data_IF_343622121394
#
_entry.id   IF_343622121394
#
_cell.length_a   1.000
_cell.length_b   1.000
_cell.length_c   1.000
_cell.angle_alpha   90.00
_cell.angle_beta   90.00
_cell.angle_gamma   90.00
#
_symmetry.space_group_name_H-M   'P 1'
#
loop_
_entity.id
_entity.type
_entity.pdbx_description
1 polymer ?
#
# COMPACT_ATOMS: atom_id res chain seq x y z
N UNK A 1 -20.57 3.70 3.69
CA UNK A 1 -21.75 4.04 4.38
C UNK A 1 -22.62 2.62 4.85
N UNK A 2 -21.78 2.09 6.13
CA UNK A 2 -22.54 0.46 6.17
C UNK A 2 -24.41 1.10 6.46
N UNK A 3 -24.98 -0.19 6.24
CA UNK A 3 -26.20 -0.26 6.30
C UNK A 3 -26.58 -0.46 7.93
N UNK A 4 -27.56 0.62 9.05
CA UNK A 4 -27.62 0.17 9.93
C UNK A 4 -28.21 -0.87 10.22
N UNK A 5 -27.22 -1.30 11.55
CA UNK A 5 -27.46 -2.78 11.56
C UNK A 5 -26.51 -3.69 11.00
N UNK A 6 -25.56 -3.50 10.05
CA UNK A 6 -24.79 -4.45 10.00
C UNK A 6 -23.85 -4.33 10.55
N UNK A 7 -23.51 -5.64 10.97
CA UNK A 7 -21.66 -5.92 12.07
C UNK A 7 -20.50 -5.31 11.42
N UNK A 8 -19.75 -4.25 11.35
CA UNK A 8 -18.75 -3.74 11.31
C UNK A 8 -17.53 -4.83 11.69
N UNK A 9 -16.51 -5.03 11.27
CA UNK A 9 -15.13 -5.09 11.67
C UNK A 9 -14.72 -5.07 12.93
N UNK A 10 -13.53 -5.21 13.17
CA UNK A 10 -12.90 -4.71 14.85
C UNK A 10 -12.33 -3.39 14.56
N UNK A 11 -12.83 -2.94 15.72
CA UNK A 11 -12.17 -1.51 16.20
C UNK A 11 -11.78 -1.49 17.52
N UNK A 12 -10.36 -0.87 17.92
CA UNK A 12 -9.74 -0.95 19.19
C UNK A 12 -10.74 0.47 20.02
N UNK A 13 -10.81 1.05 19.63
CA UNK A 13 -11.03 2.27 19.97
C UNK A 13 -12.06 3.49 19.06
N UNK A 14 -12.90 3.66 19.60
CA UNK A 14 -13.52 5.51 18.44
C UNK A 14 -12.71 6.17 17.51
N UNK A 15 -11.43 6.32 18.02
CA UNK A 15 -10.55 7.25 17.32
C UNK A 15 -10.04 6.41 16.23
N UNK A 16 -9.96 5.44 16.09
CA UNK A 16 -9.73 4.39 14.98
C UNK A 16 -10.79 4.33 13.28
N UNK A 17 -11.55 5.03 13.70
CA UNK A 17 -12.36 4.99 12.39
C UNK A 17 -13.14 6.84 12.91
N UNK A 18 -12.98 7.08 11.77
CA UNK A 18 -13.77 8.94 11.63
C UNK A 18 -15.00 8.71 11.76
N UNK A 19 -15.90 9.22 12.46
CA UNK A 19 -17.33 9.84 12.73
C UNK A 19 -17.62 10.93 11.13
N UNK A 20 -16.34 11.37 10.59
CA UNK A 20 -16.99 11.78 8.91
C UNK A 20 -16.89 11.15 7.80
N UNK A 21 -17.40 11.50 6.92
CA UNK A 21 -17.19 10.63 5.70
C UNK A 21 -17.78 9.54 5.56
N UNK A 22 -17.38 8.47 4.79
CA UNK A 22 -18.12 7.05 4.83
C UNK A 22 -16.61 6.06 4.74
N UNK A 23 -16.21 5.99 5.80
CA UNK A 23 -14.69 5.10 6.00
C UNK A 23 -15.53 3.92 6.80
N UNK A 24 -15.25 2.78 6.98
CA UNK A 24 -15.73 1.28 7.35
C UNK A 24 -14.52 0.50 7.37
N UNK A 25 -15.36 -0.40 8.01
CA UNK A 25 -14.47 -1.80 8.59
C UNK A 25 -15.25 -2.41 8.48
N UNK A 26 -14.94 -3.59 7.11
CA UNK A 26 -16.23 -4.64 6.82
C UNK A 26 -15.03 -5.92 7.35
N UNK A 27 -16.33 -6.98 7.75
CA UNK A 27 -16.50 -8.55 8.16
C UNK A 27 -14.97 -8.35 9.18
N UNK A 28 -13.89 -9.21 8.88
CA UNK A 28 -13.13 -9.27 9.54
C UNK A 28 -11.88 -8.58 9.53
N UNK A 29 -12.05 -7.59 9.06
CA UNK A 29 -11.01 -6.18 8.94
C UNK A 29 -10.72 -5.67 10.43
N UNK A 30 -9.46 -5.31 10.58
CA UNK A 30 -8.93 -5.19 11.98
C UNK A 30 -8.22 -3.43 12.20
N UNK A 31 -8.82 -2.65 12.84
CA UNK A 31 -7.95 -1.34 12.67
C UNK A 31 -8.10 -1.28 14.26
N UNK A 32 -6.58 -0.96 14.54
CA UNK A 32 -5.95 -0.71 16.55
C UNK A 32 -4.72 -0.20 16.32
N UNK A 33 -4.31 0.33 17.73
CA UNK A 33 -3.18 1.15 18.62
C UNK A 33 -3.69 2.14 18.37
N UNK A 34 -2.94 3.31 17.77
CA UNK A 34 -3.27 4.56 17.09
C UNK A 34 -3.59 4.74 15.13
N UNK A 35 -3.70 3.90 14.93
CA UNK A 35 -4.56 3.67 13.65
C UNK A 35 -5.29 4.45 13.12
N UNK A 36 -5.49 4.97 12.39
CA UNK A 36 -6.72 5.82 11.98
C UNK A 36 -7.39 5.22 10.63
N UNK A 37 -8.69 5.15 10.14
CA UNK A 37 -9.19 5.31 9.02
C UNK A 37 -10.54 6.33 8.88
N UNK A 38 -10.10 7.05 7.74
CA UNK A 38 -10.70 8.54 7.66
C UNK A 38 -11.47 8.36 6.33
N UNK A 39 -12.03 9.66 5.93
CA UNK A 39 -12.64 9.85 4.78
C UNK A 39 -13.72 8.86 4.64
N UNK A 40 -13.54 7.99 2.94
CA UNK A 40 -14.15 7.52 2.37
C UNK A 40 -13.77 5.61 2.60
N UNK A 41 -12.23 5.78 3.26
CA UNK A 41 -11.51 4.77 3.31
C UNK A 41 -12.24 3.27 3.92
N UNK A 42 -11.69 1.99 3.17
CA UNK A 42 -12.17 0.92 3.68
C UNK A 42 -11.40 -0.53 4.19
N UNK A 43 -11.16 -0.81 5.07
CA UNK A 43 -10.51 -2.07 5.89
C UNK A 43 -11.60 -3.66 5.87
N UNK A 44 -11.22 -4.42 5.17
CA UNK A 44 -11.87 -5.78 5.03
C UNK A 44 -11.28 -6.74 4.94
N UNK A 45 -11.98 -8.14 5.03
CA UNK A 45 -11.63 -9.18 4.67
C UNK A 45 -10.26 -9.61 5.06
N UNK A 46 -9.98 -9.77 6.24
CA UNK A 46 -8.48 -9.92 7.43
C UNK A 46 -7.80 -9.25 7.12
N UNK A 47 -7.78 -8.02 6.46
CA UNK A 47 -6.97 -6.93 6.55
C UNK A 47 -7.06 -6.18 8.14
N UNK A 48 -5.20 -5.91 8.26
CA UNK A 48 -5.07 -5.34 9.85
C UNK A 48 -4.54 -4.20 9.38
N UNK A 49 -4.92 -3.08 9.89
CA UNK A 49 -4.47 -1.45 9.83
C UNK A 49 -3.89 -0.99 11.31
N UNK A 50 -2.73 -0.87 11.75
CA UNK A 50 -2.04 -0.47 12.84
C UNK A 50 -0.74 0.11 12.99
N UNK A 51 -0.39 0.12 14.49
CA UNK A 51 0.26 1.46 15.34
C UNK A 51 -0.01 2.55 14.70
N UNK A 52 0.61 3.69 13.79
CA UNK A 52 0.03 4.76 13.77
C UNK A 52 -0.40 5.19 12.21
N UNK A 53 -0.60 4.23 11.63
CA UNK A 53 -0.78 4.05 10.31
C UNK A 53 -2.37 5.17 10.06
N UNK A 54 -2.28 5.36 8.70
CA UNK A 54 -3.28 6.13 8.48
C UNK A 54 -3.67 5.79 6.67
N UNK A 55 -5.37 5.84 6.94
CA UNK A 55 -5.69 5.47 5.63
C UNK A 55 -6.65 5.96 5.53
N UNK A 56 -6.95 6.91 3.88
CA UNK A 56 -7.35 8.27 3.84
C UNK A 56 -7.94 8.23 2.32
N UNK A 57 -9.05 9.59 1.96
CA UNK A 57 -9.29 9.16 0.72
C UNK A 57 -10.65 7.71 0.72
N UNK A 58 -10.56 7.47 -0.86
CA UNK A 58 -11.17 6.11 -1.60
C UNK A 58 -10.36 5.15 -1.34
N UNK A 59 -9.38 4.75 -0.46
CA UNK A 59 -8.53 3.84 -0.17
C UNK A 59 -9.00 2.64 0.23
N UNK A 60 -9.26 1.57 -0.22
CA UNK A 60 -9.19 -0.32 -0.10
C UNK A 60 -7.94 -1.04 0.23
N UNK A 61 -7.97 -1.22 1.08
CA UNK A 61 -7.59 -2.65 2.22
C UNK A 61 -8.02 -3.49 2.40
N UNK A 62 -7.66 -4.35 1.84
CA UNK A 62 -8.29 -6.08 1.70
C UNK A 62 -7.52 -6.90 1.79
N UNK A 63 -8.11 -8.49 2.09
CA UNK A 63 -7.55 -9.66 1.56
C UNK A 63 -5.90 -10.24 2.57
N UNK A 64 -6.17 -9.92 4.11
CA UNK A 64 -4.91 -10.41 4.88
C UNK A 64 -3.88 -9.49 4.69
N UNK A 65 -4.16 -8.16 3.93
CA UNK A 65 -2.87 -7.11 3.93
C UNK A 65 -2.60 -6.69 5.18
N UNK A 66 -1.32 -6.15 5.77
CA UNK A 66 -1.03 -5.44 6.57
C UNK A 66 -0.55 -4.20 6.32
N UNK A 67 -1.03 -2.86 7.23
CA UNK A 67 -0.63 -1.66 7.01
C UNK A 67 -0.14 -0.98 8.36
N UNK A 68 0.86 -0.74 8.94
CA UNK A 68 1.36 -0.68 10.10
C UNK A 68 2.60 0.24 10.28
N UNK A 69 3.15 0.23 11.70
CA UNK A 69 3.91 1.49 11.76
C UNK A 69 3.99 2.96 11.44
N UNK A 70 4.15 3.67 10.75
CA UNK A 70 3.89 5.05 10.53
C UNK A 70 3.02 5.55 8.72
N UNK A 71 3.22 4.07 8.08
CA UNK A 71 2.86 3.98 6.95
C UNK A 71 1.13 5.09 6.54
N UNK A 72 1.33 5.58 5.65
CA UNK A 72 0.28 6.04 5.17
C UNK A 72 -0.62 5.79 3.80
N UNK A 73 -1.56 5.61 3.49
CA UNK A 73 -2.21 5.26 2.50
C UNK A 73 -3.35 5.99 2.25
N UNK A 74 -3.00 7.08 0.97
CA UNK A 74 -4.41 7.72 0.45
C UNK A 74 -4.40 8.28 -0.99
N UNK A 75 -5.86 8.67 -1.29
CA UNK A 75 -6.47 9.14 -2.34
C UNK A 75 -7.09 7.46 -2.76
N UNK A 76 -6.52 7.10 -3.83
CA UNK A 76 -7.38 6.41 -4.16
C UNK A 76 -6.46 4.52 -4.74
N UNK A 77 -5.70 4.45 -3.55
CA UNK A 77 -4.68 3.58 -3.17
C UNK A 77 -5.15 2.39 -3.33
N UNK A 78 -5.16 1.18 -3.46
CA UNK A 78 -5.24 -0.59 -3.09
C UNK A 78 -3.98 -0.99 -2.79
N UNK A 79 -4.43 -1.21 -1.32
CA UNK A 79 -3.50 -2.63 -0.36
C UNK A 79 -4.43 -4.10 -0.32
N UNK A 80 -3.53 -4.81 -0.82
CA UNK A 80 -4.40 -6.42 -1.10
C UNK A 80 -3.55 -7.49 -1.11
N UNK A 81 -4.33 -8.77 -1.14
CA UNK A 81 -3.41 -10.31 -1.07
C UNK A 81 -2.52 -10.22 1.02
N UNK A 82 -1.85 -10.44 0.60
CA UNK A 82 -0.95 -10.48 2.03
C UNK A 82 0.56 -9.72 1.52
N UNK A 83 -0.21 -8.19 1.38
CA UNK A 83 0.74 -7.52 0.57
C UNK A 83 1.31 -6.61 2.64
N UNK A 84 2.34 -6.52 2.26
CA UNK A 84 2.64 -5.60 3.85
C UNK A 84 3.50 -4.01 3.32
N UNK A 85 2.85 -3.17 4.23
CA UNK A 85 2.84 -1.84 4.04
C UNK A 85 3.39 -1.15 5.40
N UNK A 86 4.68 -0.54 6.08
CA UNK A 86 5.01 -0.40 7.01
C UNK A 86 6.25 0.64 6.80
N UNK A 87 6.88 0.96 8.20
CA UNK A 87 7.89 2.14 8.07
C UNK A 87 7.50 3.57 8.55
N UNK A 88 7.64 4.49 6.83
CA UNK A 88 6.89 5.53 7.01
C UNK A 88 6.72 5.50 5.74
N UNK A 89 6.60 4.16 4.78
CA UNK A 89 6.13 3.94 3.56
C UNK A 89 4.57 5.01 2.88
N UNK A 90 4.63 5.42 2.12
CA UNK A 90 3.65 6.15 0.99
C UNK A 90 2.69 5.36 0.29
N UNK A 91 1.60 5.14 0.00
CA UNK A 91 1.17 4.21 -1.10
C UNK A 91 0.08 5.54 -1.58
N UNK A 92 -0.03 5.80 -2.64
CA UNK A 92 -0.55 6.95 -3.12
C UNK A 92 -1.47 6.95 -4.42
N UNK A 93 -2.11 8.14 -4.72
CA UNK A 93 -2.87 8.11 -6.31
C UNK A 93 -3.67 6.83 -6.23
N UNK A 94 -3.91 5.78 -7.63
CA UNK A 94 -4.41 4.64 -8.19
C UNK A 94 -3.12 3.38 -8.06
N UNK A 95 -2.45 3.70 -6.73
CA UNK A 95 -1.29 2.88 -6.49
C UNK A 95 -1.61 1.78 -6.32
N UNK A 96 -1.69 0.33 -6.57
CA UNK A 96 -1.59 -0.76 -6.18
C UNK A 96 -0.72 -1.88 -5.70
N UNK A 97 -0.88 -2.22 -4.54
CA UNK A 97 0.22 -2.95 -3.66
C UNK A 97 -0.44 -4.65 -3.86
N UNK A 98 0.02 -5.65 -3.58
CA UNK A 98 -0.58 -6.89 -3.78
C UNK A 98 0.32 -7.97 -3.80
N UNK A 99 -0.70 -9.25 -3.43
CA UNK A 99 0.74 -10.33 -3.58
C UNK A 99 1.03 -10.41 -1.92
N UNK A 100 2.19 -10.93 -1.75
CA UNK A 100 3.04 -10.74 -0.65
C UNK A 100 4.24 -9.74 -0.87
N UNK A 101 3.84 -8.31 -1.66
CA UNK A 101 4.75 -7.48 -1.49
C UNK A 101 4.86 -7.07 -0.54
N UNK A 102 6.24 -5.89 -0.25
CA UNK A 102 6.37 -5.50 1.28
C UNK A 102 7.23 -4.04 0.31
N UNK A 103 6.58 -3.11 1.10
CA UNK A 103 6.78 -1.58 0.97
C UNK A 103 7.28 -1.36 2.05
N UNK A 104 8.31 -0.52 2.58
CA UNK A 104 8.95 -0.22 4.09
C UNK A 104 9.55 0.71 3.91
N UNK A 105 10.17 1.61 5.02
CA UNK A 105 11.18 2.15 5.31
C UNK A 105 10.50 3.56 4.54
N UNK A 106 11.36 4.66 3.72
CA UNK A 106 10.59 5.63 3.22
C UNK A 106 9.67 5.54 1.88
N UNK A 107 10.07 4.49 1.40
CA UNK A 107 9.49 4.15 0.12
C UNK A 107 8.42 4.79 -0.40
N UNK A 108 8.06 5.12 -1.41
CA UNK A 108 7.00 5.62 -2.05
C UNK A 108 6.44 4.72 -3.50
N UNK A 109 4.83 4.73 -3.30
CA UNK A 109 4.88 3.97 -4.85
C UNK A 109 3.57 4.90 -4.84
N UNK A 110 3.21 5.29 -6.54
CA UNK A 110 1.94 6.16 -6.44
C UNK A 110 1.95 6.09 -8.26
N UNK A 111 0.97 6.95 -8.31
CA UNK A 111 0.50 7.07 -9.53
C UNK A 111 -0.08 6.37 -10.05
N UNK A 112 -0.40 5.54 -11.20
CA UNK A 112 -0.87 4.63 -11.87
C UNK A 112 -0.15 3.02 -11.11
N UNK A 113 1.09 2.68 -10.15
CA UNK A 113 2.08 1.72 -10.27
C UNK A 113 1.60 0.34 -9.77
N UNK A 114 1.87 -0.61 -10.34
CA UNK A 114 1.62 -2.07 -9.74
C UNK A 114 3.22 -2.45 -9.17
N UNK A 115 2.95 -2.92 -7.64
CA UNK A 115 3.69 -3.54 -7.08
C UNK A 115 3.17 -5.29 -6.55
N UNK A 116 3.44 -6.40 -7.25
CA UNK A 116 3.22 -7.32 -6.57
C UNK A 116 3.83 -8.34 -6.65
N UNK A 117 3.59 -9.93 -6.77
CA UNK A 117 3.87 -11.00 -6.19
C UNK A 117 4.57 -11.18 -4.94
N UNK A 118 6.10 -11.43 -5.13
CA UNK A 118 7.37 -11.38 -3.69
C UNK A 118 8.08 -9.74 -3.96
N UNK A 119 7.95 -9.15 -4.42
CA UNK A 119 8.38 -7.81 -4.59
C UNK A 119 8.52 -7.03 -3.12
N UNK A 120 10.02 -5.96 -3.11
CA UNK A 120 10.47 -5.45 -2.15
C UNK A 120 10.63 -4.41 -2.54
N UNK A 121 10.10 -3.23 -2.31
CA UNK A 121 10.33 -1.71 -2.47
C UNK A 121 10.69 -1.04 -0.83
N UNK A 122 12.02 -0.62 -0.74
CA UNK A 122 12.77 0.03 0.40
C UNK A 122 13.37 1.24 0.76
N UNK A 123 13.71 1.67 1.49
CA UNK A 123 15.07 2.76 1.88
C UNK A 123 14.22 3.65 1.65
N UNK A 124 14.33 4.39 0.32
CA UNK A 124 14.03 5.75 -0.59
C UNK A 124 13.27 4.80 -1.92
N UNK A 125 13.10 4.09 -2.57
CA UNK A 125 12.72 3.09 -3.31
C UNK A 125 11.20 4.14 -3.77
N UNK A 126 11.79 4.42 -4.87
CA UNK A 126 10.13 5.19 -5.53
C UNK A 126 9.56 4.16 -7.01
N UNK A 127 8.25 4.07 -7.13
CA UNK A 127 8.07 3.52 -8.38
C UNK A 127 6.17 4.10 -8.46
N UNK A 128 6.49 4.56 -9.59
CA UNK A 128 5.42 5.38 -10.12
C UNK A 128 4.90 5.49 -11.54
N UNK A 129 4.21 6.56 -11.74
CA UNK A 129 3.51 6.93 -13.20
C UNK A 129 2.40 5.01 -13.72
N UNK A 130 3.48 4.41 -14.58
CA UNK A 130 2.33 3.31 -14.61
C UNK A 130 2.97 2.32 -14.79
N UNK A 131 4.47 2.37 -14.09
CA UNK A 131 5.25 1.03 -13.77
C UNK A 131 4.86 -0.29 -13.03
N UNK A 132 5.29 -0.92 -13.21
CA UNK A 132 4.57 -2.43 -12.61
C UNK A 132 6.46 -3.30 -12.22
N UNK A 133 6.22 -3.40 -11.02
CA UNK A 133 7.47 -4.25 -10.09
C UNK A 133 6.56 -5.59 -9.89
N UNK A 134 7.47 -6.80 -10.17
CA UNK A 134 7.02 -7.74 -9.53
C UNK A 134 7.78 -8.97 -9.45
N UNK A 135 7.68 -10.11 -9.31
CA UNK A 135 8.71 -11.40 -9.08
C UNK A 135 9.30 -11.27 -7.70
N UNK A 136 10.30 -11.17 -7.79
CA UNK A 136 11.31 -11.27 -6.82
C UNK A 136 12.17 -10.05 -6.84
N UNK A 137 11.58 -8.67 -7.74
CA UNK A 137 12.21 -7.43 -7.36
C UNK A 137 12.37 -6.62 -6.67
N UNK A 138 13.28 -5.98 -6.88
CA UNK A 138 13.52 -4.90 -5.33
C UNK A 138 14.25 -3.96 -5.62
N UNK A 139 13.63 -2.38 -5.31
CA UNK A 139 14.02 -1.90 -5.59
C UNK A 139 14.25 -0.56 -4.09
N UNK A 140 15.33 -0.11 -4.11
CA UNK A 140 15.94 -0.03 -2.75
C UNK A 140 17.00 1.18 -2.70
N UNK A 141 17.08 1.47 -1.64
CA UNK A 141 18.26 2.84 -1.79
C UNK A 141 17.34 4.28 -2.09
N UNK A 142 18.02 5.00 -3.76
CA UNK A 142 17.15 5.75 -3.99
C UNK A 142 16.66 5.72 -5.19
N UNK A 143 16.82 4.26 -5.86
CA UNK A 143 16.03 3.24 -7.02
C UNK A 143 14.77 3.76 -7.26
N UNK A 144 14.83 4.35 -8.41
CA UNK A 144 13.31 4.42 -9.32
C UNK A 144 12.84 3.73 -10.38
N UNK A 145 11.70 3.21 -10.24
CA UNK A 145 11.13 2.90 -11.66
C UNK A 145 9.54 3.64 -11.87
N UNK A 146 9.67 3.67 -13.34
CA UNK A 146 8.73 5.11 -13.97
C UNK A 146 8.29 4.74 -14.97
N UNK A 147 7.17 5.60 -15.43
CA UNK A 147 6.71 5.16 -17.16
C UNK A 147 5.95 4.72 -16.99
N UNK A 148 6.20 3.63 -18.44
CA UNK A 148 5.59 1.87 -18.76
C UNK A 148 6.41 1.13 -18.25
N UNK A 149 7.64 1.24 -17.44
CA UNK A 149 8.75 0.11 -16.80
C UNK A 149 7.96 -1.07 -16.46
N UNK A 150 8.65 -1.96 -16.85
CA UNK A 150 8.53 -3.44 -16.24
C UNK A 150 9.20 -4.23 -15.66
N UNK A 151 10.00 -3.92 -14.43
CA UNK A 151 10.60 -4.70 -13.41
C UNK A 151 10.30 -5.61 -12.85
N UNK A 152 10.99 -6.93 -13.34
CA UNK A 152 10.67 -8.20 -13.04
C UNK A 152 11.59 -9.06 -12.44
N UNK A 153 11.32 -10.39 -12.31
CA UNK A 153 12.31 -11.29 -12.15
C UNK A 153 12.81 -11.07 -10.59
N UNK A 154 14.56 -11.30 -11.05
CA UNK A 154 15.55 -11.11 -9.73
C UNK A 154 16.00 -9.38 -9.76
N UNK A 155 15.43 -8.97 -10.32
CA UNK A 155 15.92 -7.70 -10.83
C UNK A 155 16.06 -6.75 -9.71
N UNK A 156 17.02 -5.95 -9.59
CA UNK A 156 17.70 -5.09 -8.51
C UNK A 156 17.97 -3.70 -8.93
N UNK A 157 16.71 -2.81 -8.96
CA UNK A 157 17.25 -1.33 -8.60
C UNK A 157 17.42 -0.55 -7.33
N UNK A 158 18.55 0.10 -7.32
CA UNK A 158 19.26 0.30 -6.10
C UNK A 158 20.07 1.66 -6.42
N UNK A 159 20.98 1.78 -5.44
CA UNK A 159 21.61 2.78 -5.23
C UNK A 159 20.65 4.52 -5.71
N UNK A 160 21.07 4.79 -7.14
CA UNK A 160 20.92 6.20 -7.94
C UNK A 160 20.46 5.60 -9.37
N UNK A 161 20.14 4.42 -9.18
CA UNK A 161 19.52 3.81 -10.51
C UNK A 161 18.36 4.26 -10.85
N UNK A 162 17.79 4.73 -12.15
CA UNK A 162 16.62 4.91 -12.61
C UNK A 162 16.07 4.12 -13.78
N UNK A 163 15.16 3.74 -14.12
CA UNK A 163 14.68 2.91 -14.79
C UNK A 163 12.85 3.33 -15.81
N UNK A 164 12.84 3.43 -16.70
CA UNK A 164 12.01 3.85 -17.49
C UNK A 164 11.58 2.88 -18.26
N UNK A 165 10.71 3.50 -19.20
CA UNK A 165 10.00 2.58 -20.39
C UNK A 165 11.39 2.12 -21.77
N UNK A 166 12.29 3.08 -22.17
CA UNK A 166 13.26 3.16 -22.68
C UNK A 166 14.58 2.07 -22.07
N UNK A 167 14.23 1.55 -21.28
CA UNK A 167 15.46 0.37 -20.29
C UNK A 167 14.84 -0.64 -20.85
N UNK A 168 15.27 -1.33 -22.33
CA UNK A 168 14.76 -2.80 -22.54
C UNK A 168 15.63 -3.71 -21.89
N UNK A 169 14.96 -4.71 -21.19
CA UNK A 169 15.07 -5.78 -20.29
C UNK A 169 16.00 -5.43 -19.58
N UNK A 170 15.44 -5.78 -18.60
CA UNK A 170 15.97 -5.84 -16.95
C UNK A 170 15.58 -7.08 -16.47
N UNK A 171 16.43 -8.58 -17.46
CA UNK A 171 16.16 -9.66 -16.95
C UNK A 171 16.90 -10.15 -15.28
#
# INVERSE_FOLDING_TARGET
>A
MGKKGERGGYIEKEDNLSQEGDCWVYDFGKVYGDAKVIDNASVSNEAEVYGNAIISGDVMVYSGAHVYDNAKVYDNAKVHGEADVYGNAKIYDKAIVSGNAEVYGNAEVHGNAWVYDKTKVYGKGEVYDKAKVHGYARVFGNGKVYGDADARGNTKIGGNTKVSDNDDDLD
#
